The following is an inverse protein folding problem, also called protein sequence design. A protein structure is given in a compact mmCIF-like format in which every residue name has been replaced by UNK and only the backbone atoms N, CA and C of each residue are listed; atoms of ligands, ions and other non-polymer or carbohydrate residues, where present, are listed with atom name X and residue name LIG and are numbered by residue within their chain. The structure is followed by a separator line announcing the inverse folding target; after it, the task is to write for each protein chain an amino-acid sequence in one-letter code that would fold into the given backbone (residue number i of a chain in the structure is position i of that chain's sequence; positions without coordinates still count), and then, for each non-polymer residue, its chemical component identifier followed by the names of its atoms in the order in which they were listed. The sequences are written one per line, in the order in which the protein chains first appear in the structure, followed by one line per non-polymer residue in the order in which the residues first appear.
data_IF_603458148434
#
_entry.id   IF_603458148434
#
_cell.length_a   1.000
_cell.length_b   1.000
_cell.length_c   1.000
_cell.angle_alpha   90.00
_cell.angle_beta   90.00
_cell.angle_gamma   90.00
#
_symmetry.space_group_name_H-M   'P 1'
#
loop_
_entity.id
_entity.type
_entity.pdbx_description
1 polymer ?
#
# COMPACT_ATOMS: atom_id res chain seq x y z
N UNK A 1 -13.21 -8.77 16.77
CA UNK A 1 -14.21 -9.75 17.09
C UNK A 1 -13.56 -10.67 18.44
N UNK A 2 -13.30 -11.69 17.42
CA UNK A 2 -12.52 -13.50 18.57
C UNK A 2 -11.56 -12.48 19.49
N UNK A 3 -11.10 -11.60 19.53
CA UNK A 3 -9.88 -11.21 20.81
C UNK A 3 -10.86 -10.92 22.04
N UNK A 4 -11.88 -9.78 21.35
CA UNK A 4 -12.86 -9.25 22.24
C UNK A 4 -13.70 -10.71 23.10
N UNK A 5 -14.48 -11.34 22.29
CA UNK A 5 -15.47 -12.35 22.74
C UNK A 5 -14.18 -13.27 23.94
N UNK A 6 -13.43 -13.37 23.78
CA UNK A 6 -12.56 -14.56 24.60
C UNK A 6 -11.59 -13.39 25.69
N UNK A 7 -12.40 -12.08 25.90
CA UNK A 7 -12.14 -11.11 26.91
C UNK A 7 -10.70 -10.71 26.77
N UNK A 8 -9.98 -10.78 25.20
CA UNK A 8 -8.51 -9.97 24.81
C UNK A 8 -7.46 -10.85 25.28
N UNK A 9 -7.82 -12.07 26.08
CA UNK A 9 -6.71 -13.46 26.93
C UNK A 9 -5.31 -13.84 25.07
N UNK A 10 -5.81 -13.38 24.08
CA UNK A 10 -4.94 -13.49 22.59
C UNK A 10 -4.52 -12.30 22.83
N UNK A 11 -3.09 -12.04 22.13
CA UNK A 11 -2.20 -11.17 22.32
C UNK A 11 -3.08 -10.09 20.72
N UNK A 12 -3.34 -8.66 21.06
CA UNK A 12 -4.65 -8.04 20.05
C UNK A 12 -3.23 -7.68 19.17
N UNK A 13 -2.38 -7.58 18.92
CA UNK A 13 -1.34 -7.24 17.94
C UNK A 13 -1.14 -8.31 17.10
N UNK A 14 -2.07 -9.64 16.65
CA UNK A 14 -2.51 -11.14 15.90
C UNK A 14 -2.34 -10.21 14.36
N UNK A 15 -2.49 -9.04 14.03
CA UNK A 15 -2.46 -8.42 12.63
C UNK A 15 -1.41 -9.36 11.49
N UNK A 16 0.08 -9.05 12.36
CA UNK A 16 1.21 -8.85 11.86
C UNK A 16 1.81 -10.54 11.61
N UNK A 17 1.38 -11.39 10.64
CA UNK A 17 2.10 -11.96 10.35
C UNK A 17 3.08 -13.64 10.82
N UNK A 18 2.56 -13.37 11.85
CA UNK A 18 3.70 -14.29 13.11
C UNK A 18 2.57 -14.93 13.51
N UNK A 19 2.11 -15.83 12.44
CA UNK A 19 1.14 -16.66 13.78
C UNK A 19 1.85 -18.27 13.77
N UNK A 20 2.25 -18.34 15.14
CA UNK A 20 2.53 -19.65 15.69
C UNK A 20 1.84 -20.12 16.00
N UNK A 21 1.36 -20.95 14.69
CA UNK A 21 0.89 -22.49 15.03
C UNK A 21 1.07 -23.19 15.68
N UNK A 22 0.63 -23.87 16.37
CA UNK A 22 0.92 -25.59 17.56
C UNK A 22 1.05 -26.34 16.70
N UNK A 23 2.48 -26.77 15.97
CA UNK A 23 2.53 -27.94 15.36
C UNK A 23 2.37 -28.89 16.50
N UNK A 24 1.36 -29.70 16.38
CA UNK A 24 1.47 -31.22 17.18
C UNK A 24 2.08 -32.29 17.02
N UNK A 25 3.73 -32.26 17.80
CA UNK A 25 4.29 -33.09 18.23
C UNK A 25 4.71 -33.41 19.59
N UNK A 26 5.77 -34.48 19.43
CA UNK A 26 6.60 -34.79 21.02
C UNK A 26 7.93 -34.79 20.83
N UNK A 27 7.71 -33.00 21.14
CA UNK A 27 9.22 -32.52 21.46
C UNK A 27 9.97 -33.11 22.48
N UNK A 28 11.67 -33.56 22.32
CA UNK A 28 12.59 -33.60 23.24
C UNK A 28 12.28 -32.85 24.86
N UNK A 29 12.03 -33.25 26.16
CA UNK A 29 11.95 -32.42 27.16
C UNK A 29 11.02 -31.42 27.27
N UNK A 30 9.31 -31.27 26.42
CA UNK A 30 8.52 -30.68 26.34
C UNK A 30 7.72 -31.18 27.29
N UNK A 31 7.36 -30.14 28.75
CA UNK A 31 5.96 -30.87 29.14
C UNK A 31 4.84 -29.88 28.53
N UNK A 32 4.35 -30.53 28.01
CA UNK A 32 2.87 -30.17 26.68
C UNK A 32 1.73 -30.82 27.75
N UNK A 33 0.66 -29.37 28.22
CA UNK A 33 -0.84 -29.82 28.65
C UNK A 33 -1.50 -29.35 27.77
N UNK A 34 -2.27 -29.98 27.12
CA UNK A 34 -3.75 -29.91 26.10
C UNK A 34 -4.66 -30.52 26.39
N UNK A 35 -6.00 -29.27 26.71
CA UNK A 35 -6.74 -29.20 27.35
C UNK A 35 -7.81 -28.97 26.18
N UNK A 36 -8.86 -29.98 25.96
CA UNK A 36 -9.76 -29.72 24.94
C UNK A 36 -11.26 -29.54 25.26
N UNK A 37 -11.82 -29.11 24.75
CA UNK A 37 -13.04 -28.84 25.33
C UNK A 37 -14.17 -28.80 24.18
N UNK A 38 -15.28 -29.62 24.42
CA UNK A 38 -16.82 -29.52 23.36
C UNK A 38 -17.30 -28.13 23.63
N UNK A 39 -17.44 -27.26 22.44
CA UNK A 39 -18.25 -26.43 22.40
C UNK A 39 -19.16 -25.68 21.03
N UNK A 40 -19.95 -24.96 21.12
CA UNK A 40 -20.56 -24.56 19.98
C UNK A 40 -20.19 -24.07 18.69
N UNK A 41 -20.03 -24.32 17.26
CA UNK A 41 -19.33 -24.07 16.05
C UNK A 41 -19.69 -22.32 16.45
N UNK A 42 -18.91 -21.23 16.14
CA UNK A 42 -19.06 -19.70 16.52
C UNK A 42 -19.27 -19.05 15.30
N UNK A 43 -20.33 -18.53 14.99
CA UNK A 43 -20.38 -18.07 13.86
C UNK A 43 -19.59 -16.40 13.72
N UNK A 44 -18.78 -16.84 12.43
CA UNK A 44 -17.99 -15.30 12.31
C UNK A 44 -19.30 -14.02 12.59
N UNK A 45 -20.23 -13.75 11.78
CA UNK A 45 -21.21 -13.10 11.75
C UNK A 45 -21.35 -12.65 12.61
N UNK A 46 -21.93 -13.25 13.85
CA UNK A 46 -22.99 -12.82 14.78
C UNK A 46 -21.74 -12.68 15.41
N UNK A 47 -20.48 -13.02 15.74
CA UNK A 47 -19.18 -12.36 16.51
C UNK A 47 -18.70 -11.41 16.02
N UNK A 48 -18.99 -10.84 14.88
CA UNK A 48 -18.20 -9.74 13.99
C UNK A 48 -19.70 -8.55 14.31
N UNK A 49 -20.57 -8.97 14.35
CA UNK A 49 -21.89 -8.32 14.89
C UNK A 49 -21.82 -7.74 16.57
N UNK A 50 -21.99 -9.03 17.07
CA UNK A 50 -21.71 -8.64 18.74
C UNK A 50 -20.39 -7.50 19.43
N UNK A 51 -19.68 -7.89 18.33
CA UNK A 51 -18.15 -6.75 19.02
C UNK A 51 -18.01 -5.81 17.81
N UNK A 52 -18.90 -4.66 18.34
CA UNK A 52 -18.51 -3.52 17.12
C UNK A 52 -16.61 -3.33 16.88
N UNK A 53 -16.33 -3.22 15.57
CA UNK A 53 -15.64 -3.33 14.69
C UNK A 53 -15.32 -1.92 14.02
N UNK A 54 -14.27 -1.05 14.31
CA UNK A 54 -14.06 -0.33 13.52
C UNK A 54 -14.03 -0.83 12.13
N UNK A 55 -14.57 -0.28 10.81
CA UNK A 55 -14.59 -0.09 9.33
C UNK A 55 -13.47 0.49 9.75
N UNK A 56 -12.47 0.63 8.93
CA UNK A 56 -11.38 2.01 8.81
C UNK A 56 -12.18 2.80 7.46
N UNK A 57 -11.83 4.05 7.98
CA UNK A 57 -12.56 5.48 7.23
C UNK A 57 -12.48 5.09 5.80
N UNK A 58 -13.01 4.24 5.40
CA UNK A 58 -13.70 4.19 3.61
C UNK A 58 -13.88 5.31 3.06
N UNK A 59 -13.03 6.11 2.05
CA UNK A 59 -13.39 7.51 1.56
C UNK A 59 -14.81 6.89 0.56
N UNK A 60 -15.06 8.28 0.48
CA UNK A 60 -16.45 8.29 -0.21
C UNK A 60 -16.33 7.10 -1.51
N UNK A 61 -15.28 7.60 -2.21
CA UNK A 61 -14.33 7.01 -3.42
C UNK A 61 -14.81 5.08 -2.82
N UNK A 62 -14.45 4.97 -2.15
CA UNK A 62 -14.53 3.23 -2.05
C UNK A 62 -15.97 2.83 -1.32
N UNK A 63 -17.13 3.43 -0.42
CA UNK A 63 -18.21 3.25 -1.13
C UNK A 63 -19.14 3.33 -2.53
N UNK A 64 -18.87 3.57 -3.27
CA UNK A 64 -19.65 3.68 -4.92
C UNK A 64 -19.37 1.75 -5.27
N UNK A 65 -20.22 1.75 -6.17
CA UNK A 65 -20.39 0.87 -6.97
C UNK A 65 -19.41 0.62 -8.06
N UNK A 66 -18.73 -0.47 -8.18
CA UNK A 66 -17.42 -0.83 -9.53
C UNK A 66 -17.46 -0.11 -10.84
N UNK A 67 -18.59 -0.11 -11.10
CA UNK A 67 -19.02 0.51 -12.30
C UNK A 67 -18.96 1.83 -12.28
N UNK A 68 -19.44 2.76 -11.37
CA UNK A 68 -19.36 4.04 -11.00
C UNK A 68 -17.78 4.17 -10.86
N UNK A 69 -16.79 3.47 -9.84
CA UNK A 69 -15.63 4.08 -9.45
C UNK A 69 -14.87 3.74 -11.07
N UNK A 70 -15.52 3.22 -11.57
CA UNK A 70 -14.54 2.61 -13.15
C UNK A 70 -14.66 3.69 -14.12
N UNK A 71 -15.82 4.29 -14.32
CA UNK A 71 -16.25 5.14 -14.99
C UNK A 71 -15.85 7.08 -14.41
N UNK A 72 -15.60 6.87 -13.09
CA UNK A 72 -15.22 8.04 -12.53
C UNK A 72 -13.97 8.22 -13.37
N UNK A 73 -12.77 7.41 -12.70
CA UNK A 73 -11.38 6.92 -13.15
C UNK A 73 -11.47 7.35 -14.87
N UNK A 74 -11.62 6.63 -15.73
CA UNK A 74 -11.75 7.11 -16.98
C UNK A 74 -12.06 8.45 -17.33
N UNK A 75 -13.49 8.92 -16.95
CA UNK A 75 -13.72 10.28 -17.36
C UNK A 75 -12.52 10.94 -16.46
N UNK A 76 -11.59 11.08 -15.16
CA UNK A 76 -10.83 11.78 -15.12
C UNK A 76 -9.73 11.51 -15.69
N UNK A 77 -9.15 10.56 -16.53
CA UNK A 77 -8.02 10.04 -16.99
C UNK A 77 -8.44 10.75 -18.74
N UNK A 78 -9.64 11.24 -18.74
CA UNK A 78 -10.37 12.04 -20.41
C UNK A 78 -9.68 13.55 -20.17
N UNK A 79 -9.75 14.17 -19.03
CA UNK A 79 -9.23 15.17 -18.69
C UNK A 79 -7.96 15.35 -18.71
N UNK A 80 -6.88 14.62 -18.82
CA UNK A 80 -5.32 14.75 -18.74
C UNK A 80 -5.06 14.71 -20.25
N UNK A 81 -5.31 16.36 -21.02
CA UNK A 81 -5.03 16.46 -22.32
C UNK A 81 -3.57 16.92 -22.15
N UNK A 82 -2.84 17.77 -21.26
CA UNK A 82 -1.93 18.50 -21.41
C UNK A 82 -0.12 17.81 -21.74
N UNK A 83 -0.05 17.44 -22.61
CA UNK A 83 1.02 16.64 -23.23
C UNK A 83 2.12 18.01 -23.74
N UNK A 84 1.95 19.04 -22.91
CA UNK A 84 3.88 20.12 -23.53
C UNK A 84 4.69 19.88 -22.38
N UNK A 85 4.60 18.83 -21.62
CA UNK A 85 6.04 18.84 -20.94
C UNK A 85 6.87 17.68 -21.72
N UNK A 86 8.38 17.48 -21.56
CA UNK A 86 9.10 16.90 -21.35
C UNK A 86 10.36 16.95 -20.83
N UNK A 87 11.03 15.85 -19.66
CA UNK A 87 12.09 15.81 -19.49
C UNK A 87 13.31 14.83 -19.77
N UNK A 88 14.58 14.28 -19.28
CA UNK A 88 15.49 13.44 -19.59
C UNK A 88 15.49 12.95 -18.22
N UNK A 89 15.72 13.05 -17.45
CA UNK A 89 15.65 12.27 -15.76
C UNK A 89 14.93 12.90 -14.91
N UNK A 90 15.16 12.03 -13.43
CA UNK A 90 14.85 12.45 -12.36
C UNK A 90 15.23 14.19 -12.04
N UNK A 91 16.05 14.55 -12.46
CA UNK A 91 16.59 16.20 -12.22
C UNK A 91 15.89 17.05 -12.92
N UNK A 92 15.35 16.67 -14.40
CA UNK A 92 14.67 17.84 -14.64
C UNK A 92 13.40 17.64 -15.15
N UNK A 93 12.58 16.60 -14.28
CA UNK A 93 10.96 16.08 -14.27
C UNK A 93 10.29 17.01 -13.83
N UNK A 94 9.70 17.68 -14.25
CA UNK A 94 9.11 18.69 -13.74
C UNK A 94 7.53 18.18 -12.34
N UNK A 95 7.65 17.07 -12.51
CA UNK A 95 6.60 16.36 -11.67
C UNK A 95 7.15 16.01 -10.08
N UNK A 96 8.63 15.83 -10.15
CA UNK A 96 8.99 14.96 -9.02
C UNK A 96 9.47 16.41 -7.82
N UNK A 97 9.25 15.94 -6.86
CA UNK A 97 9.28 16.57 -5.83
C UNK A 97 10.78 16.58 -5.50
N UNK A 98 11.99 17.82 -5.68
CA UNK A 98 13.35 17.77 -5.33
C UNK A 98 13.87 17.66 -3.76
N UNK A 99 12.62 17.95 -3.17
CA UNK A 99 12.93 17.89 -1.18
C UNK A 99 13.21 16.14 -1.10
N UNK A 100 11.95 15.98 -1.49
CA UNK A 100 11.78 14.18 -1.61
C UNK A 100 12.77 13.42 -2.48
N UNK A 101 13.58 13.95 -2.96
CA UNK A 101 14.85 13.71 -3.65
C UNK A 101 16.10 14.12 -2.92
N UNK A 102 16.06 15.13 -2.17
CA UNK A 102 17.39 14.92 -1.36
C UNK A 102 16.97 14.04 -0.11
N UNK A 103 15.75 14.03 0.45
CA UNK A 103 15.25 13.03 1.72
C UNK A 103 15.77 11.51 1.13
N UNK A 104 15.94 11.29 -0.05
CA UNK A 104 15.81 9.58 -0.39
C UNK A 104 17.49 9.74 -0.42
N UNK A 105 18.30 10.80 -1.05
CA UNK A 105 19.72 10.55 -0.67
C UNK A 105 20.06 10.27 0.07
N UNK A 106 19.66 10.59 1.40
CA UNK A 106 20.20 11.02 2.82
C UNK A 106 20.20 9.90 3.78
N UNK A 107 19.30 8.68 3.17
CA UNK A 107 18.89 7.74 3.97
C UNK A 107 19.59 6.78 3.96
N UNK A 108 20.03 6.03 5.31
CA UNK A 108 21.30 5.50 5.84
C UNK A 108 20.63 4.15 6.47
N UNK A 109 20.74 3.01 5.96
CA UNK A 109 20.03 1.80 6.30
C UNK A 109 18.81 1.36 5.73
N UNK A 110 18.03 1.96 6.21
CA UNK A 110 16.90 0.81 5.56
C UNK A 110 15.16 2.26 5.00
N UNK A 111 14.54 1.68 4.77
CA UNK A 111 13.20 2.86 4.00
C UNK A 111 13.01 3.51 2.63
N UNK A 112 14.00 2.46 2.38
CA UNK A 112 14.22 3.16 0.40
C UNK A 112 12.79 2.56 0.02
N UNK A 113 12.13 1.45 -0.30
CA UNK A 113 11.04 1.46 -0.70
C UNK A 113 9.52 2.49 -0.34
N UNK A 114 9.94 2.21 1.20
CA UNK A 114 8.92 3.36 1.83
C UNK A 114 9.05 4.58 1.35
N UNK A 115 10.25 5.32 1.27
CA UNK A 115 10.36 6.59 0.09
C UNK A 115 10.53 6.46 -0.80
N UNK A 116 11.10 5.73 -1.70
CA UNK A 116 10.93 5.90 -3.44
C UNK A 116 9.08 5.43 -3.34
N UNK A 117 8.25 4.71 -2.89
CA UNK A 117 6.93 4.60 -3.20
C UNK A 117 6.02 6.45 -2.73
N UNK A 118 6.62 6.88 -1.80
CA UNK A 118 6.39 8.47 -1.75
C UNK A 118 6.94 9.42 -2.96
N UNK A 119 7.78 9.27 -3.38
CA UNK A 119 7.74 10.26 -4.34
C UNK A 119 7.11 9.61 -5.99
N UNK A 120 7.01 8.03 -5.83
CA UNK A 120 6.17 7.26 -6.87
C UNK A 120 4.67 8.38 -6.83
N UNK A 121 3.98 8.29 -5.56
CA UNK A 121 2.63 9.05 -5.60
C UNK A 121 2.61 10.30 -5.35
N UNK A 122 3.89 11.31 -5.15
CA UNK A 122 4.03 12.71 -5.02
C UNK A 122 4.66 13.16 -6.49
N UNK A 123 5.40 12.31 -7.33
CA UNK A 123 5.39 12.33 -9.35
C UNK A 123 3.80 12.45 -9.58
N UNK A 124 3.21 10.90 -9.61
CA UNK A 124 1.80 11.36 -10.00
C UNK A 124 0.84 12.10 -9.50
N UNK A 125 0.56 12.44 -8.72
CA UNK A 125 -0.23 13.92 -8.24
C UNK A 125 0.22 15.05 -8.90
N UNK A 126 1.35 15.26 -8.88
CA UNK A 126 2.17 16.36 -9.67
C UNK A 126 1.68 16.53 -10.51
N UNK A 127 1.57 15.48 -11.77
CA UNK A 127 1.81 15.33 -13.13
C UNK A 127 -0.07 15.66 -13.54
N UNK A 128 -0.98 14.69 -12.41
CA UNK A 128 -2.22 15.26 -12.16
C UNK A 128 -3.01 16.39 -12.34
N UNK A 129 -2.28 16.71 -11.04
CA UNK A 129 -2.51 18.42 -10.66
C UNK A 129 -2.68 19.69 -12.11
N UNK A 130 -1.38 19.16 -12.85
CA UNK A 130 -0.73 19.84 -14.33
C UNK A 130 -1.67 18.94 -15.37
N UNK A 131 -2.62 18.14 -15.31
CA UNK A 131 -3.23 17.93 -16.43
C UNK A 131 -2.43 16.92 -17.53
N UNK A 132 -1.52 16.37 -16.50
CA UNK A 132 -0.38 15.52 -17.85
C UNK A 132 -0.70 14.34 -17.33
N UNK A 133 -1.26 12.82 -18.54
CA UNK A 133 -1.60 11.92 -18.36
C UNK A 133 -0.23 11.17 -18.30
N UNK A 134 0.06 11.07 -17.30
CA UNK A 134 1.77 10.46 -16.70
C UNK A 134 1.26 8.91 -17.01
N UNK A 135 2.20 8.39 -17.55
CA UNK A 135 2.16 6.88 -17.66
C UNK A 135 2.65 5.99 -16.39
N UNK A 136 2.65 4.65 -15.90
CA UNK A 136 3.16 3.72 -15.11
C UNK A 136 4.63 3.87 -15.31
N UNK A 137 4.89 3.23 -16.37
CA UNK A 137 6.37 3.42 -17.21
C UNK A 137 7.41 4.75 -17.25
N UNK A 138 6.33 5.52 -17.52
CA UNK A 138 7.24 7.32 -17.32
C UNK A 138 7.60 7.47 -15.59
N UNK A 139 6.64 7.19 -14.82
CA UNK A 139 7.08 7.14 -13.13
C UNK A 139 8.34 6.21 -13.08
N UNK A 140 8.07 5.31 -13.75
CA UNK A 140 9.72 3.82 -13.08
C UNK A 140 10.28 4.00 -13.53
N UNK A 141 10.41 4.77 -15.21
CA UNK A 141 12.13 5.33 -15.50
C UNK A 141 12.45 6.34 -14.46
N UNK A 142 11.68 7.60 -14.53
CA UNK A 142 12.27 8.52 -13.32
C UNK A 142 12.80 7.97 -11.90
N UNK A 143 11.58 6.85 -11.31
CA UNK A 143 12.53 6.38 -10.25
C UNK A 143 13.22 5.55 -9.98
N UNK A 144 13.50 4.98 -11.18
CA UNK A 144 14.71 4.07 -11.62
C UNK A 144 15.96 4.75 -11.72
N UNK A 145 15.80 5.96 -12.62
CA UNK A 145 17.04 7.03 -12.87
C UNK A 145 17.47 7.51 -11.23
N UNK A 146 16.36 7.96 -10.77
CA UNK A 146 17.05 8.56 -8.90
C UNK A 146 17.67 7.49 -8.20
N UNK A 147 16.93 5.64 -8.65
CA UNK A 147 17.42 4.84 -7.60
C UNK A 147 19.14 4.57 -8.60
N UNK A 148 19.23 4.30 -9.64
CA UNK A 148 20.29 3.87 -10.35
C UNK A 148 21.41 5.15 -9.85
N UNK A 149 20.88 6.09 -9.63
CA UNK A 149 21.96 7.54 -8.97
C UNK A 149 22.48 7.47 -7.89
N UNK A 150 21.78 6.41 -7.03
CA UNK A 150 21.77 6.50 -5.89
C UNK A 150 22.47 5.22 -5.08
N UNK A 151 22.06 4.24 -4.74
CA UNK A 151 22.44 2.65 -4.25
C UNK A 151 21.42 1.01 -4.92
N UNK A 152 20.85 1.62 -6.19
CA UNK A 152 20.21 0.70 -6.63
C UNK A 152 19.60 -0.36 -6.17
N UNK A 153 18.37 -0.18 -5.02
CA UNK A 153 17.53 -0.89 -4.29
C UNK A 153 16.64 -1.75 -5.03
N UNK A 154 16.33 -1.04 -5.95
CA UNK A 154 15.37 -1.60 -7.04
C UNK A 154 15.35 -2.28 -7.79
N UNK A 155 16.83 -3.05 -7.64
CA UNK A 155 17.04 -4.44 -8.88
C UNK A 155 16.52 -5.79 -9.08
N UNK A 156 15.21 -6.18 -8.28
CA UNK A 156 14.97 -6.99 -8.53
C UNK A 156 13.72 -6.84 -8.38
N UNK A 157 12.95 -5.62 -8.11
CA UNK A 157 11.60 -5.34 -7.39
C UNK A 157 10.81 -4.68 -8.85
N UNK A 158 9.77 -5.43 -9.07
CA UNK A 158 8.77 -4.43 -10.50
C UNK A 158 8.23 -3.25 -10.06
N UNK A 159 9.48 -2.26 -10.25
CA UNK A 159 9.27 -0.68 -10.27
C UNK A 159 7.82 -0.41 -10.94
N UNK A 160 7.64 -0.78 -12.28
CA UNK A 160 5.71 -0.25 -12.88
C UNK A 160 4.76 -0.60 -12.42
N UNK A 161 4.71 -2.05 -11.88
CA UNK A 161 4.05 -2.44 -11.10
C UNK A 161 3.66 -1.05 -9.63
N UNK A 162 4.81 -0.91 -8.88
CA UNK A 162 4.34 -0.16 -8.27
C UNK A 162 4.00 1.24 -8.62
N UNK A 163 4.51 1.47 -9.47
CA UNK A 163 4.44 3.22 -9.88
C UNK A 163 2.41 2.77 -10.65
N UNK A 164 1.96 2.11 -10.91
CA UNK A 164 0.64 1.44 -11.32
C UNK A 164 -0.47 1.99 -9.82
N UNK A 165 0.19 0.81 -9.00
CA UNK A 165 -0.27 1.32 -7.40
C UNK A 165 -0.37 2.72 -7.06
N UNK A 166 0.77 3.57 -7.13
CA UNK A 166 0.59 4.75 -6.78
C UNK A 166 -0.18 5.50 -7.95
N UNK A 167 -0.04 5.33 -9.04
CA UNK A 167 -1.12 6.28 -9.65
C UNK A 167 -2.55 6.05 -9.40
N UNK A 168 -3.01 4.60 -9.25
CA UNK A 168 -4.52 4.08 -8.85
C UNK A 168 -4.79 5.64 -7.60
N UNK A 169 -3.62 4.98 -6.40
CA UNK A 169 -4.00 5.47 -5.05
C UNK A 169 -4.23 6.88 -5.32
N UNK A 170 -3.37 8.01 -6.44
CA UNK A 170 -3.53 9.16 -6.09
C UNK A 170 -4.67 9.28 -6.93
N UNK A 171 -5.43 8.65 -8.13
CA UNK A 171 -6.66 8.80 -8.48
C UNK A 171 -8.03 8.66 -7.41
N UNK A 172 -7.80 7.33 -6.47
CA UNK A 172 -8.49 7.23 -5.77
C UNK A 172 -8.99 8.49 -4.67
N UNK A 173 -8.29 9.02 -4.15
CA UNK A 173 -7.79 9.70 -3.15
C UNK A 173 -7.98 11.37 -3.62
N UNK A 174 -7.85 11.54 -4.88
CA UNK A 174 -7.90 12.85 -5.56
C UNK A 174 -9.65 13.06 -6.05
N UNK A 175 -10.68 11.85 -6.32
CA UNK A 175 -11.88 12.10 -6.56
C UNK A 175 -12.70 12.58 -5.34
#
# INVERSE_FOLDING_TARGET
ALNKEIGDIADAQTKDLSRMYYVPSRYKGAYNFIFTHDGSIMDPNQLMEKHRYVVSNESFFDKLPESIKAGLIEHRKGQLNNTSFSWTGYQDCPFVNKKQVEDYKKITGSGWYLQMYKIMVSTASNAMQRGYPISAREVAWVCSDLDNDTGGWYGKRDMVKEAERAIDFVFRNNI
#
